data_IF_614536992631
#
_entry.id   IF_614536992631
#
_cell.length_a   1.000
_cell.length_b   1.000
_cell.length_c   1.000
_cell.angle_alpha   90.00
_cell.angle_beta   90.00
_cell.angle_gamma   90.00
#
_symmetry.space_group_name_H-M   'P 1'
#
loop_
_entity.id
_entity.type
_entity.pdbx_description
1 polymer ?
#
# COMPACT_ATOMS: atom_id res chain seq x y z
N UNK A 1 27.48 -13.49 10.95
CA UNK A 1 27.34 -13.01 9.86
C UNK A 1 26.58 -11.79 9.67
N UNK A 2 27.06 -10.85 8.89
CA UNK A 2 26.82 -9.40 8.74
C UNK A 2 25.62 -9.58 8.04
N UNK A 3 24.54 -9.10 8.60
CA UNK A 3 23.09 -8.32 8.37
C UNK A 3 23.68 -7.11 8.05
N UNK A 4 23.70 -7.20 6.67
CA UNK A 4 24.17 -6.08 5.54
C UNK A 4 22.76 -4.95 5.76
N UNK A 5 22.80 -3.69 6.64
CA UNK A 5 22.12 -2.61 6.40
C UNK A 5 21.29 -2.24 5.86
N UNK A 6 20.04 -3.03 5.34
CA UNK A 6 19.22 -2.48 3.96
C UNK A 6 18.83 -1.16 4.69
N UNK A 7 19.23 -0.22 4.11
CA UNK A 7 18.60 1.04 4.56
C UNK A 7 17.07 1.26 3.70
N UNK A 8 16.82 0.55 4.43
CA UNK A 8 14.95 0.16 4.03
C UNK A 8 13.98 0.96 5.03
N UNK A 9 13.61 2.21 4.54
CA UNK A 9 12.44 2.40 5.77
C UNK A 9 11.21 2.01 6.13
N UNK A 10 10.78 0.42 5.52
CA UNK A 10 10.12 -0.62 5.60
C UNK A 10 10.84 -1.20 6.50
N UNK A 11 12.20 -2.06 6.62
CA UNK A 11 12.89 -2.36 7.28
C UNK A 11 12.70 -1.80 8.44
N UNK A 12 12.52 -0.74 8.97
CA UNK A 12 12.74 0.07 10.00
C UNK A 12 12.05 1.23 9.98
N UNK A 13 10.63 1.01 10.44
CA UNK A 13 9.83 1.56 10.39
C UNK A 13 9.56 2.85 11.65
N UNK A 14 9.70 3.77 11.95
CA UNK A 14 9.92 5.22 12.46
C UNK A 14 8.68 4.83 13.06
N UNK A 15 8.74 5.33 14.84
CA UNK A 15 8.22 4.78 16.05
C UNK A 15 6.83 6.05 15.87
N UNK A 16 6.84 6.49 15.25
CA UNK A 16 5.28 7.94 14.62
C UNK A 16 4.97 7.31 13.47
N UNK A 17 4.88 5.78 13.21
CA UNK A 17 4.28 5.26 12.11
C UNK A 17 2.76 4.86 12.71
N UNK A 18 1.59 5.50 12.77
CA UNK A 18 0.55 4.55 13.45
C UNK A 18 -0.01 3.58 12.55
N UNK A 19 0.30 1.98 13.44
CA UNK A 19 0.22 0.39 12.80
C UNK A 19 -1.49 0.42 12.82
N UNK A 20 -1.94 -0.04 12.20
CA UNK A 20 -3.36 -0.40 12.08
C UNK A 20 -3.14 -2.35 12.40
N UNK A 21 -2.48 -2.78 11.71
CA UNK A 21 -2.75 -4.78 12.06
C UNK A 21 -1.00 -4.73 11.83
N UNK A 22 -1.14 -5.79 12.95
CA UNK A 22 0.10 -6.55 12.73
C UNK A 22 -0.11 -8.35 12.99
N UNK A 23 0.60 -8.81 12.16
CA UNK A 23 0.78 -10.76 12.04
C UNK A 23 2.02 -11.03 12.36
N UNK A 24 2.48 -12.48 11.94
CA UNK A 24 4.02 -12.66 12.09
C UNK A 24 4.81 -12.20 11.21
N UNK A 25 3.90 -12.33 10.04
CA UNK A 25 4.28 -12.36 8.45
C UNK A 25 4.15 -10.76 7.76
N UNK A 26 3.54 -10.26 8.51
CA UNK A 26 2.85 -8.76 7.89
C UNK A 26 2.76 -7.83 8.54
N UNK A 27 2.89 -6.79 8.21
CA UNK A 27 2.33 -4.86 8.98
C UNK A 27 1.33 -4.17 8.04
N UNK A 28 0.58 -3.55 8.59
CA UNK A 28 0.06 -2.49 8.00
C UNK A 28 -0.08 -1.10 8.68
N UNK A 29 0.04 -0.12 8.07
CA UNK A 29 0.03 1.40 8.92
C UNK A 29 -0.07 2.31 7.63
N UNK A 30 -0.70 3.64 8.54
CA UNK A 30 -0.84 4.42 7.64
C UNK A 30 0.18 4.68 6.66
N UNK A 31 -0.18 5.34 5.74
CA UNK A 31 0.79 6.46 4.71
C UNK A 31 1.40 7.75 5.64
N UNK A 32 2.86 7.85 5.40
CA UNK A 32 3.33 9.09 5.93
C UNK A 32 3.04 10.50 4.90
N UNK A 33 2.91 9.72 3.50
CA UNK A 33 2.42 10.98 2.56
C UNK A 33 1.06 10.31 1.66
N UNK A 34 -0.27 10.47 2.22
CA UNK A 34 -1.29 9.59 2.03
C UNK A 34 -1.97 10.45 0.92
N UNK A 35 -2.45 10.02 -0.05
CA UNK A 35 -3.21 10.13 -1.49
C UNK A 35 -4.88 10.98 -0.89
N UNK A 36 -4.53 10.22 0.54
CA UNK A 36 -6.23 10.92 0.78
C UNK A 36 -6.16 9.96 2.55
N UNK A 37 -6.94 11.05 2.97
CA UNK A 37 -7.03 10.45 4.58
C UNK A 37 -7.65 9.18 4.34
N UNK A 38 -6.77 8.15 5.37
CA UNK A 38 -6.95 6.77 5.58
C UNK A 38 -6.34 5.60 4.48
N UNK A 39 -5.03 6.64 3.84
CA UNK A 39 -3.98 5.98 2.77
C UNK A 39 -3.32 4.90 3.36
N UNK A 40 -3.55 3.55 3.42
CA UNK A 40 -2.59 2.52 4.18
C UNK A 40 -1.72 1.77 3.03
N UNK A 41 -0.88 1.06 3.73
CA UNK A 41 0.26 0.37 3.50
C UNK A 41 0.41 -1.06 4.13
N UNK A 42 0.24 -2.30 3.18
CA UNK A 42 0.70 -3.46 3.46
C UNK A 42 1.92 -3.93 3.38
N UNK A 43 2.91 -4.73 3.62
CA UNK A 43 4.10 -4.74 3.43
C UNK A 43 4.46 -6.17 4.20
N UNK A 44 5.06 -6.71 3.92
CA UNK A 44 5.52 -8.31 4.22
C UNK A 44 6.97 -7.60 5.61
N UNK A 45 6.93 -8.25 6.50
CA UNK A 45 8.40 -8.45 7.57
C UNK A 45 9.19 -8.33 6.90
N UNK A 46 9.56 -9.63 5.70
CA UNK A 46 10.57 -10.16 5.36
C UNK A 46 10.96 -9.06 3.88
N UNK A 47 12.24 -8.51 4.20
CA UNK A 47 12.46 -7.67 2.88
C UNK A 47 12.36 -8.35 1.47
N UNK A 48 11.47 -7.70 0.74
CA UNK A 48 11.62 -8.46 -0.79
C UNK A 48 11.32 -7.28 -1.62
N UNK A 49 12.00 -6.99 -2.70
CA UNK A 49 11.93 -6.14 -3.53
C UNK A 49 10.42 -5.55 -3.95
N UNK A 50 9.68 -6.75 -4.72
CA UNK A 50 8.32 -6.62 -5.42
C UNK A 50 7.43 -7.32 -5.36
N UNK A 51 6.31 -7.22 -5.66
CA UNK A 51 5.32 -8.20 -5.48
C UNK A 51 5.37 -9.95 -5.93
N UNK A 52 6.14 -9.83 -7.25
CA UNK A 52 7.00 -11.28 -7.86
C UNK A 52 7.60 -12.15 -7.09
N UNK A 53 8.49 -11.60 -5.54
CA UNK A 53 9.11 -12.18 -5.19
C UNK A 53 8.58 -12.66 -3.57
N UNK A 54 7.10 -12.46 -3.59
CA UNK A 54 6.26 -12.70 -2.21
C UNK A 54 6.47 -14.41 -2.21
N UNK A 55 5.99 -15.19 -1.57
CA UNK A 55 6.03 -16.37 -1.22
C UNK A 55 4.18 -16.50 -1.46
N UNK A 56 3.73 -17.81 -1.46
CA UNK A 56 2.51 -17.60 -1.79
C UNK A 56 1.63 -17.35 -0.21
N UNK A 57 2.32 -17.85 0.88
CA UNK A 57 1.68 -17.50 1.58
C UNK A 57 1.79 -16.08 2.58
N UNK A 58 2.74 -15.19 1.93
CA UNK A 58 2.71 -13.93 1.99
C UNK A 58 1.85 -13.03 1.27
N UNK A 59 1.68 -13.69 -0.01
CA UNK A 59 0.31 -13.12 -0.53
C UNK A 59 -0.97 -13.31 0.03
N UNK A 60 -1.26 -14.24 0.34
CA UNK A 60 -2.32 -14.82 1.24
C UNK A 60 -2.69 -13.78 2.63
N UNK A 61 -1.54 -13.88 3.25
CA UNK A 61 -1.54 -12.90 4.53
C UNK A 61 -1.81 -11.73 4.31
N UNK A 62 -1.16 -11.06 3.52
CA UNK A 62 -1.51 -9.67 2.84
C UNK A 62 -2.89 -9.50 2.38
N UNK A 63 -3.78 -10.42 1.79
CA UNK A 63 -4.57 -10.03 0.82
C UNK A 63 -5.99 -10.20 2.38
N UNK A 64 -5.74 -11.10 3.34
CA UNK A 64 -6.22 -11.00 4.23
C UNK A 64 -6.57 -9.73 5.66
N UNK A 65 -5.25 -9.55 5.47
CA UNK A 65 -4.82 -7.93 5.94
C UNK A 65 -5.53 -6.77 5.51
N UNK A 66 -5.60 -6.97 4.27
CA UNK A 66 -6.34 -5.81 3.09
C UNK A 66 -7.10 -5.79 3.55
N UNK A 67 -8.39 -7.16 3.71
CA UNK A 67 -9.68 -6.88 4.42
C UNK A 67 -9.73 -6.34 5.52
N UNK A 68 -9.17 -6.99 6.04
CA UNK A 68 -9.12 -6.13 7.56
C UNK A 68 -8.97 -4.53 7.80
N UNK A 69 -7.66 -3.91 7.23
CA UNK A 69 -7.53 -3.08 7.40
C UNK A 69 -8.68 -1.95 6.35
N UNK A 70 -9.61 -2.26 5.90
CA UNK A 70 -10.46 -2.03 4.85
C UNK A 70 -11.52 -1.77 5.53
N UNK A 71 -11.62 -2.70 7.05
CA UNK A 71 -12.86 -2.42 7.73
C UNK A 71 -12.74 -1.80 8.47
N UNK A 72 -10.97 -1.46 9.23
CA UNK A 72 -10.39 -0.12 10.56
C UNK A 72 -10.64 1.10 9.25
N UNK A 73 -10.58 1.11 8.28
CA UNK A 73 -10.56 2.26 6.73
C UNK A 73 -12.19 2.34 6.86
N UNK A 74 -12.79 1.92 6.76
CA UNK A 74 -14.70 2.41 7.12
C UNK A 74 -15.37 2.67 8.20
N UNK A 75 -14.67 2.33 9.48
CA UNK A 75 -15.38 2.33 10.58
C UNK A 75 -14.37 4.06 10.84
N UNK A 76 -13.50 4.16 10.84
CA UNK A 76 -12.76 5.46 10.79
C UNK A 76 -12.72 6.67 10.09
N UNK A 77 -13.20 6.44 8.45
CA UNK A 77 -12.95 7.26 7.82
C UNK A 77 -14.31 7.58 6.70
N UNK A 78 -14.97 5.96 6.90
CA UNK A 78 -16.16 6.41 5.85
C UNK A 78 -15.35 6.81 4.41
N UNK A 79 -15.43 6.04 3.70
CA UNK A 79 -14.48 6.14 2.32
C UNK A 79 -15.70 6.22 1.20
N UNK A 80 -16.21 6.49 0.49
CA UNK A 80 -17.28 6.09 -1.29
C UNK A 80 -16.72 4.93 -1.67
N UNK A 81 -15.05 4.96 -1.74
CA UNK A 81 -14.31 3.73 -2.60
C UNK A 81 -13.31 3.60 -2.17
N UNK A 82 -12.40 2.93 -2.79
CA UNK A 82 -10.63 2.43 -3.16
C UNK A 82 -10.66 2.04 -4.25
N UNK A 83 -9.18 2.46 -4.29
CA UNK A 83 -8.21 1.90 -5.03
C UNK A 83 -7.09 1.49 -4.01
N UNK A 84 -6.81 0.17 -5.15
CA UNK A 84 -5.62 -1.25 -4.60
C UNK A 84 -4.83 -1.27 -5.69
N UNK A 85 -3.41 -1.26 -5.50
CA UNK A 85 -2.02 -1.26 -6.21
C UNK A 85 -1.31 -1.58 -5.16
N UNK A 86 -0.14 -2.33 -6.47
CA UNK A 86 1.28 -2.44 -6.15
C UNK A 86 1.89 -2.21 -7.69
N UNK A 87 3.05 -1.23 -7.04
CA UNK A 87 4.22 -0.80 -8.12
C UNK A 87 5.47 -1.52 -8.19
N UNK A 88 5.59 -2.14 -9.47
CA UNK A 88 6.43 -3.40 -9.82
C UNK A 88 6.92 -2.78 -10.94
N UNK A 89 8.85 -2.17 -9.73
CA UNK A 89 9.72 -1.47 -10.64
C UNK A 89 9.58 -0.59 -10.62
N UNK A 90 10.61 0.77 -11.32
CA UNK A 90 11.09 2.03 -11.38
C UNK A 90 9.92 2.18 -12.56
N UNK A 91 9.81 1.73 -13.74
CA UNK A 91 8.84 2.40 -14.84
C UNK A 91 7.53 1.79 -14.10
N UNK A 92 7.29 1.54 -13.61
CA UNK A 92 5.84 1.37 -13.19
C UNK A 92 5.67 2.41 -11.61
N UNK A 93 6.92 3.21 -11.16
CA UNK A 93 6.27 4.28 -10.08
C UNK A 93 6.66 3.55 -8.56
N UNK A 94 7.37 2.46 -8.41
CA UNK A 94 7.78 2.01 -7.32
C UNK A 94 9.38 3.03 -6.92
N UNK A 95 9.05 3.38 -5.68
CA UNK A 95 10.35 4.33 -5.36
C UNK A 95 10.92 3.96 -3.59
N UNK A 96 10.23 2.73 -3.40
CA UNK A 96 10.89 1.93 -2.40
C UNK A 96 10.56 0.90 -2.78
N UNK A 97 12.16 -0.11 -2.71
CA UNK A 97 12.00 -1.29 -3.55
C UNK A 97 12.24 -2.35 -2.17
N UNK A 98 10.98 -2.24 -1.03
CA UNK A 98 10.15 -3.42 -0.29
C UNK A 98 8.87 -3.03 -0.42
N UNK A 99 8.22 -4.55 -1.16
CA UNK A 99 6.89 -4.56 -1.74
C UNK A 99 5.95 -3.83 -1.05
N UNK A 100 4.85 -2.86 -1.21
CA UNK A 100 3.81 -2.51 -0.42
C UNK A 100 2.85 -2.41 -1.07
N UNK A 101 1.72 -3.00 -0.83
CA UNK A 101 0.36 -2.96 -1.44
C UNK A 101 -0.34 -1.66 -0.91
N UNK A 102 -0.71 -0.70 -1.64
CA UNK A 102 -1.72 0.39 -1.54
C UNK A 102 -2.95 -0.04 -1.43
N UNK A 103 -3.78 0.51 -0.01
CA UNK A 103 -5.38 0.40 -0.13
C UNK A 103 -5.71 2.07 0.40
N UNK A 104 -5.83 2.69 -0.79
CA UNK A 104 -6.73 4.25 -1.01
C UNK A 104 -7.48 4.46 -1.01
N UNK A 105 -8.45 4.93 0.27
CA UNK A 105 -9.67 5.33 0.36
C UNK A 105 -9.83 6.68 -0.73
N UNK A 106 -11.17 6.05 -1.64
CA UNK A 106 -12.00 7.49 -2.12
C UNK A 106 -12.95 8.16 -1.76
N UNK A 107 -12.70 9.12 -2.24
CA UNK A 107 -13.70 10.02 -1.43
C UNK A 107 -14.60 10.79 -2.50
N UNK A 108 -15.75 10.98 -2.61
CA UNK A 108 -17.00 11.74 -3.96
C UNK A 108 -16.35 13.08 -3.68
N UNK A 109 -16.20 13.98 -5.01
CA UNK A 109 -15.55 14.71 -5.39
C UNK A 109 -13.91 14.83 -4.99
N UNK A 110 -13.25 13.71 -4.80
CA UNK A 110 -11.67 13.96 -4.55
C UNK A 110 -10.66 14.25 -5.52
N UNK A 111 -12.24 13.88 -7.26
CA UNK A 111 -11.62 14.13 -8.40
C UNK A 111 -12.54 14.09 -9.47
N UNK A 112 -12.32 15.11 -10.11
CA UNK A 112 -13.23 15.37 -11.18
C UNK A 112 -13.64 14.72 -12.35
N UNK A 113 -12.96 13.83 -12.52
CA UNK A 113 -13.48 13.21 -13.44
C UNK A 113 -13.30 11.33 -13.13
N UNK A 114 -13.43 10.43 -12.27
CA UNK A 114 -12.87 9.34 -11.57
C UNK A 114 -12.99 8.08 -12.86
N UNK A 115 -13.54 8.00 -13.43
CA UNK A 115 -14.11 7.10 -14.88
C UNK A 115 -12.53 6.76 -15.37
N UNK A 116 -11.83 7.48 -15.15
CA UNK A 116 -10.31 6.83 -15.78
C UNK A 116 -9.86 6.03 -14.89
N UNK A 117 -9.37 5.89 -13.31
CA UNK A 117 -9.31 4.64 -12.58
C UNK A 117 -7.65 4.76 -12.56
N UNK A 118 -7.46 3.38 -13.16
CA UNK A 118 -6.23 2.85 -12.96
C UNK A 118 -5.21 3.58 -14.23
N UNK A 119 -5.94 4.06 -15.51
CA UNK A 119 -5.62 4.50 -16.79
C UNK A 119 -4.99 5.98 -16.16
N UNK A 120 -4.91 6.49 -14.99
CA UNK A 120 -4.35 7.24 -14.84
C UNK A 120 -3.05 7.66 -14.23
N UNK A 121 -2.32 5.76 -14.42
CA UNK A 121 -1.03 5.95 -14.09
C UNK A 121 -0.32 6.19 -15.30
N UNK A 122 -0.85 6.59 -16.53
CA UNK A 122 -0.47 6.83 -18.13
C UNK A 122 -1.27 8.07 -17.94
N UNK A 123 -0.75 9.46 -17.63
CA UNK A 123 -2.37 10.95 -17.64
C UNK A 123 -2.54 11.13 -18.87
N UNK A 124 -1.83 11.13 -20.00
CA UNK A 124 -2.36 11.35 -21.05
C UNK A 124 -3.15 10.40 -21.99
N UNK A 125 -3.83 8.95 -21.47
CA UNK A 125 -4.25 8.07 -21.45
C UNK A 125 -5.42 7.98 -20.55
N UNK A 126 -5.48 8.75 -19.81
CA UNK A 126 -6.45 8.81 -18.60
C UNK A 126 -8.46 8.69 -19.01
N UNK A 127 -8.25 9.53 -20.15
CA UNK A 127 -9.93 9.94 -20.57
C UNK A 127 -9.94 8.96 -21.71
N UNK A 128 -11.39 8.72 -21.86
CA UNK A 128 -11.41 7.67 -23.36
C UNK A 128 -12.05 8.94 -24.42
#
# INVERSE_FOLDING_TARGET
MNKTIVECPFCNLKKEIEIISETESCIAFYDGFPVNPGHALIIPKRHVSNYFELTRDEVLEMQEMLWYVKKVIDERYHPDGYNIGVNVNESAGQSIFHVHMHLIPRYKGDMENPKGGVRGVIPCKQKY
#
